data_IF_702859026347
#
_entry.id   IF_702859026347
#
_cell.length_a   1.000
_cell.length_b   1.000
_cell.length_c   1.000
_cell.angle_alpha   90.00
_cell.angle_beta   90.00
_cell.angle_gamma   90.00
#
_symmetry.space_group_name_H-M   'P 1'
#
loop_
_entity.id
_entity.type
_entity.pdbx_description
1 polymer ?
#
# COMPACT_ATOMS: atom_id res chain seq x y z
N UNK A 1 -17.65 28.72 13.21
CA UNK A 1 -18.41 27.99 13.64
C UNK A 1 -17.18 27.60 15.01
N UNK A 2 -18.12 27.39 16.30
CA UNK A 2 -16.67 27.39 17.30
C UNK A 2 -17.39 26.56 17.95
N UNK A 3 -16.62 25.22 17.91
CA UNK A 3 -16.97 24.13 19.04
C UNK A 3 -15.36 24.30 19.93
N UNK A 4 -15.37 23.02 20.98
CA UNK A 4 -14.55 22.31 21.28
C UNK A 4 -14.39 21.05 20.43
N UNK A 5 -12.90 20.71 20.38
CA UNK A 5 -12.33 19.55 20.13
C UNK A 5 -11.70 19.01 21.30
N UNK A 6 -11.74 17.71 21.32
CA UNK A 6 -11.26 16.28 22.58
C UNK A 6 -10.50 15.30 21.60
N UNK A 7 -9.22 15.78 22.09
CA UNK A 7 -8.72 14.29 21.99
C UNK A 7 -8.34 13.74 22.66
N UNK A 8 -8.63 12.03 22.79
CA UNK A 8 -7.95 11.28 23.71
C UNK A 8 -7.19 10.15 23.24
N UNK A 9 -5.85 9.89 24.14
CA UNK A 9 -5.30 8.46 22.99
C UNK A 9 -5.02 7.79 24.26
N UNK A 10 -5.25 6.32 24.04
CA UNK A 10 -5.05 4.88 24.43
C UNK A 10 -3.87 4.81 23.97
N UNK A 11 -3.42 3.99 24.92
CA UNK A 11 -2.05 2.81 24.46
C UNK A 11 -2.06 1.31 25.28
N UNK A 12 -1.85 0.32 24.73
CA UNK A 12 -1.84 -0.51 25.13
C UNK A 12 -1.15 -1.45 24.86
N UNK A 13 0.19 -1.98 25.40
CA UNK A 13 1.07 -3.13 25.23
C UNK A 13 1.06 -4.54 25.56
N UNK A 14 1.39 -5.41 25.07
CA UNK A 14 1.62 -6.49 25.58
C UNK A 14 3.04 -7.41 24.74
N UNK A 15 3.58 -8.40 25.41
CA UNK A 15 5.00 -8.69 24.88
C UNK A 15 5.27 -8.88 23.67
N UNK A 16 4.38 -9.33 22.80
CA UNK A 16 4.46 -9.24 21.22
C UNK A 16 3.72 -8.46 20.41
N UNK A 17 2.96 -7.36 20.81
CA UNK A 17 2.18 -6.82 20.16
C UNK A 17 1.82 -5.04 20.93
N UNK A 18 1.44 -4.27 20.18
CA UNK A 18 0.79 -2.96 20.60
C UNK A 18 -0.61 -2.78 20.51
N UNK A 19 -1.03 -1.54 20.66
CA UNK A 19 -2.20 -0.92 20.42
C UNK A 19 -1.65 0.42 20.58
N UNK A 20 -2.46 1.49 19.45
CA UNK A 20 -2.42 2.93 20.17
C UNK A 20 -3.93 3.11 19.08
N UNK A 21 -4.40 3.68 19.95
CA UNK A 21 -6.48 4.46 19.28
C UNK A 21 -5.87 5.81 20.16
N UNK A 22 -6.21 6.88 19.13
CA UNK A 22 -6.64 7.82 18.94
C UNK A 22 -8.17 8.10 18.60
N UNK A 23 -8.83 9.06 19.58
CA UNK A 23 -9.73 9.35 19.54
C UNK A 23 -10.18 10.67 19.88
N UNK A 24 -11.06 11.37 17.67
CA UNK A 24 -10.99 13.07 18.11
C UNK A 24 -12.74 12.89 18.00
N UNK A 25 -13.20 13.68 19.08
CA UNK A 25 -14.37 14.29 19.39
C UNK A 25 -15.02 15.67 19.68
N UNK A 26 -15.81 15.96 18.57
CA UNK A 26 -15.96 17.52 18.92
C UNK A 26 -17.48 17.56 18.59
N UNK A 27 -18.03 18.75 19.67
CA UNK A 27 -19.49 19.84 19.19
C UNK A 27 -20.22 20.49 18.36
N UNK A 28 -20.35 20.22 17.20
CA UNK A 28 -20.75 21.11 16.15
C UNK A 28 -21.88 21.46 16.05
N UNK A 29 -21.82 22.72 15.85
CA UNK A 29 -23.09 24.03 15.27
C UNK A 29 -23.26 23.86 13.98
N UNK A 30 -24.34 22.85 13.33
CA UNK A 30 -24.65 23.09 12.00
C UNK A 30 -25.41 24.08 11.60
N UNK A 31 -25.10 24.81 10.05
CA UNK A 31 -26.20 25.95 9.96
C UNK A 31 -26.78 25.98 9.94
N UNK A 32 -28.08 24.85 10.34
CA UNK A 32 -29.42 24.77 10.71
C UNK A 32 -29.32 24.86 12.56
N UNK A 33 -28.49 25.47 12.75
CA UNK A 33 -28.47 25.50 14.78
C UNK A 33 -28.86 24.22 15.51
N UNK A 34 -28.57 23.11 14.77
CA UNK A 34 -28.45 21.38 14.98
C UNK A 34 -27.06 21.48 15.79
N UNK A 35 -26.48 20.70 17.28
CA UNK A 35 -25.80 20.45 17.12
C UNK A 35 -25.62 19.15 17.27
N UNK A 36 -24.17 18.81 16.89
CA UNK A 36 -23.89 17.25 16.09
C UNK A 36 -22.56 16.95 16.99
N UNK A 37 -22.65 15.76 17.18
CA UNK A 37 -21.48 14.88 18.09
C UNK A 37 -20.67 14.56 16.44
N UNK A 38 -19.57 14.82 16.27
CA UNK A 38 -18.71 14.46 15.34
C UNK A 38 -17.60 13.84 15.86
N UNK A 39 -17.00 12.70 15.29
CA UNK A 39 -15.39 12.20 15.52
C UNK A 39 -14.75 11.77 14.32
N UNK A 40 -13.83 11.38 15.07
CA UNK A 40 -12.80 10.21 14.57
C UNK A 40 -11.62 9.48 15.23
N UNK A 41 -11.74 8.25 14.68
CA UNK A 41 -11.14 7.29 15.31
C UNK A 41 -9.57 6.77 14.30
N UNK A 42 -8.39 6.89 14.60
CA UNK A 42 -7.31 6.38 14.46
C UNK A 42 -6.88 5.38 15.34
N UNK A 43 -6.87 4.45 14.78
CA UNK A 43 -6.27 3.46 16.06
C UNK A 43 -5.21 1.80 15.25
N UNK A 44 -3.63 1.83 15.69
CA UNK A 44 -3.01 1.16 14.95
C UNK A 44 -2.61 -0.15 16.31
N UNK A 45 -2.84 -1.30 15.51
CA UNK A 45 -2.36 -2.45 15.79
C UNK A 45 -1.49 -2.80 15.35
N UNK A 46 -0.01 -3.76 15.96
CA UNK A 46 0.93 -4.30 15.51
C UNK A 46 1.06 -5.45 16.48
N UNK A 47 1.49 -6.51 15.46
CA UNK A 47 1.58 -7.67 16.46
C UNK A 47 2.77 -8.84 15.89
N UNK A 48 3.99 -9.39 16.45
CA UNK A 48 4.49 -10.54 15.69
C UNK A 48 3.78 -11.80 16.65
N UNK A 49 3.20 -12.62 15.54
CA UNK A 49 2.53 -13.78 15.73
C UNK A 49 2.91 -15.07 15.47
N UNK A 50 3.00 -16.73 15.79
CA UNK A 50 3.50 -17.38 15.81
C UNK A 50 4.45 -17.58 14.53
N UNK A 51 5.46 -17.99 14.42
CA UNK A 51 6.60 -18.77 13.27
C UNK A 51 6.70 -17.45 12.47
N UNK A 52 7.33 -16.26 12.95
CA UNK A 52 7.68 -14.52 12.71
C UNK A 52 7.15 -14.02 11.44
N UNK A 53 5.61 -14.09 11.42
CA UNK A 53 4.39 -13.29 11.05
C UNK A 53 4.02 -12.07 12.05
N UNK A 54 4.35 -10.93 10.79
CA UNK A 54 4.12 -9.51 11.46
C UNK A 54 2.93 -9.08 10.78
N UNK A 55 1.54 -9.23 11.45
CA UNK A 55 0.35 -8.29 11.64
C UNK A 55 0.40 -6.91 12.07
N UNK A 56 0.05 -6.48 11.17
CA UNK A 56 -0.37 -4.80 11.33
C UNK A 56 -2.08 -4.63 10.74
N UNK A 57 -2.63 -4.02 11.77
CA UNK A 57 -4.00 -3.22 11.45
C UNK A 57 -4.50 -1.62 11.83
N UNK A 58 -4.61 -0.93 10.67
CA UNK A 58 -4.39 0.59 10.85
C UNK A 58 -6.10 0.68 10.45
N UNK A 59 -6.77 1.13 11.50
CA UNK A 59 -7.91 1.45 11.05
C UNK A 59 -8.41 3.65 11.49
N UNK A 60 -8.65 3.64 10.34
CA UNK A 60 -8.89 5.26 9.72
C UNK A 60 -10.62 5.93 9.84
N UNK A 61 -11.16 6.69 10.44
CA UNK A 61 -12.64 6.76 10.30
C UNK A 61 -12.85 8.13 10.74
N UNK A 62 -13.52 8.81 10.08
CA UNK A 62 -14.18 10.32 10.17
C UNK A 62 -15.94 10.71 10.30
N UNK A 63 -16.43 10.35 11.27
CA UNK A 63 -18.03 10.65 10.66
C UNK A 63 -17.97 11.93 10.00
N UNK A 64 -17.11 12.54 9.37
CA UNK A 64 -17.52 13.69 8.40
C UNK A 64 -16.48 13.98 7.40
N UNK A 65 -16.35 14.23 6.34
CA UNK A 65 -15.25 14.42 5.07
C UNK A 65 -14.36 15.70 5.56
N UNK A 66 -14.79 16.65 6.36
CA UNK A 66 -13.96 17.91 6.79
C UNK A 66 -13.35 17.85 8.47
N UNK A 67 -14.15 16.99 9.06
CA UNK A 67 -13.74 17.04 10.79
C UNK A 67 -12.13 17.12 10.75
N UNK A 68 -11.73 16.35 10.47
CA UNK A 68 -10.03 16.21 10.90
C UNK A 68 -9.31 17.66 10.63
N UNK A 69 -9.42 18.03 9.35
CA UNK A 69 -8.88 19.73 9.04
C UNK A 69 -9.17 20.55 9.43
N UNK A 70 -10.57 20.45 9.91
CA UNK A 70 -11.57 21.30 10.63
C UNK A 70 -10.97 21.55 11.95
N UNK A 71 -10.33 20.51 12.65
CA UNK A 71 -10.28 20.81 13.76
C UNK A 71 -8.33 21.04 13.81
N UNK A 72 -7.52 20.49 13.10
CA UNK A 72 -6.42 20.78 12.99
C UNK A 72 -6.05 19.50 13.23
N UNK A 73 -6.70 18.34 13.53
CA UNK A 73 -6.07 17.19 13.99
C UNK A 73 -5.41 16.44 12.66
N UNK A 74 -5.42 16.73 11.52
CA UNK A 74 -4.79 15.85 10.65
C UNK A 74 -5.56 16.60 9.17
N UNK A 75 -4.39 16.87 8.30
CA UNK A 75 -4.74 17.65 7.01
C UNK A 75 -4.74 16.93 5.83
N UNK A 76 -4.48 15.39 5.58
CA UNK A 76 -4.54 14.46 4.48
C UNK A 76 -6.22 14.82 4.31
N UNK A 77 -5.98 14.29 2.85
CA UNK A 77 -7.03 14.47 1.68
C UNK A 77 -8.26 12.96 1.89
N UNK A 78 -7.15 11.92 2.66
CA UNK A 78 -7.88 10.69 2.61
C UNK A 78 -7.70 10.01 3.81
N UNK A 79 -8.22 8.95 4.35
CA UNK A 79 -8.33 8.31 5.45
C UNK A 79 -7.74 6.90 4.69
N UNK A 80 -6.88 6.15 5.18
CA UNK A 80 -6.38 5.22 4.67
C UNK A 80 -6.73 3.77 5.87
N UNK A 81 -7.25 2.95 5.63
CA UNK A 81 -7.73 1.47 6.75
C UNK A 81 -7.07 0.52 6.07
N UNK A 82 -6.22 -0.31 6.61
CA UNK A 82 -6.18 -1.44 6.26
C UNK A 82 -5.69 -2.95 7.39
N UNK A 83 -5.43 -3.95 6.69
CA UNK A 83 -5.18 -4.76 7.98
C UNK A 83 -3.89 -5.68 6.47
N UNK A 84 -2.93 -5.91 7.26
CA UNK A 84 -1.84 -6.49 6.34
C UNK A 84 -1.35 -7.46 7.61
N UNK A 85 -0.68 -8.50 6.55
CA UNK A 85 0.48 -9.61 7.43
C UNK A 85 1.37 -9.99 6.47
N UNK A 86 2.22 -10.18 6.93
CA UNK A 86 3.80 -10.15 6.09
C UNK A 86 4.98 -11.33 6.68
N UNK A 87 5.66 -11.82 6.28
CA UNK A 87 6.62 -12.62 6.68
C UNK A 87 7.97 -12.82 6.12
N UNK A 88 9.26 -12.99 6.49
CA UNK A 88 10.30 -13.32 6.02
C UNK A 88 10.57 -14.49 6.06
N UNK A 89 11.30 -15.50 5.23
CA UNK A 89 11.30 -16.44 5.78
C UNK A 89 12.85 -16.84 4.46
N UNK A 90 14.19 -16.60 5.16
CA UNK A 90 15.12 -16.41 5.06
C UNK A 90 15.17 -15.60 3.50
N UNK A 91 15.47 -15.88 2.10
CA UNK A 91 15.67 -14.84 0.77
C UNK A 91 14.23 -14.92 0.21
N UNK A 92 12.86 -14.82 0.93
CA UNK A 92 11.17 -15.07 0.89
C UNK A 92 10.90 -14.26 1.71
N UNK A 93 9.87 -12.90 1.04
CA UNK A 93 8.75 -12.05 1.55
C UNK A 93 7.44 -12.34 1.25
N UNK A 94 6.89 -12.63 1.80
CA UNK A 94 5.23 -12.80 1.56
C UNK A 94 4.76 -11.24 2.43
N UNK A 95 3.65 -11.10 1.48
CA UNK A 95 2.83 -9.64 1.76
C UNK A 95 1.34 -10.02 1.71
N UNK A 96 0.51 -9.87 2.80
CA UNK A 96 -1.09 -9.87 2.06
C UNK A 96 -1.87 -8.79 2.87
N UNK A 97 -1.91 -7.92 2.01
CA UNK A 97 -3.12 -6.84 2.53
C UNK A 97 -4.25 -6.84 1.87
N UNK A 98 -5.45 -6.24 2.87
CA UNK A 98 -6.35 -5.22 2.31
C UNK A 98 -6.60 -4.26 2.85
N UNK A 99 -6.94 -2.84 2.12
CA UNK A 99 -7.18 -1.49 2.17
C UNK A 99 -8.42 -0.97 1.75
N UNK A 100 -8.49 0.03 2.87
CA UNK A 100 -9.86 0.64 2.13
C UNK A 100 -9.65 2.24 2.64
N UNK A 101 -10.24 3.13 1.72
CA UNK A 101 -9.86 4.58 1.76
C UNK A 101 -11.19 5.18 1.95
N UNK A 102 -11.01 6.34 3.26
CA UNK A 102 -12.24 7.32 2.91
C UNK A 102 -11.43 8.61 2.55
N UNK A 103 -12.38 9.10 1.50
CA UNK A 103 -12.24 10.60 1.45
C UNK A 103 -12.48 11.66 2.30
N UNK A 104 -11.90 12.93 2.32
CA UNK A 104 -11.81 13.68 3.24
C UNK A 104 -12.33 15.37 2.55
N UNK A 105 -12.51 14.75 0.90
CA UNK A 105 -12.75 15.78 0.11
C UNK A 105 -14.21 15.80 0.21
N UNK A 106 -15.01 16.99 0.46
CA UNK A 106 -16.59 17.39 0.00
C UNK A 106 -16.65 17.37 -1.70
N UNK A 107 -16.06 17.34 -2.35
CA UNK A 107 -16.07 17.05 -3.76
C UNK A 107 -15.84 15.59 -3.75
N UNK A 108 -15.01 14.87 -3.47
CA UNK A 108 -14.87 13.38 -4.28
C UNK A 108 -15.88 12.76 -3.79
N UNK A 109 -17.13 13.21 -2.81
CA UNK A 109 -17.94 12.06 -2.75
C UNK A 109 -18.00 11.40 -3.32
N UNK A 110 -17.83 11.31 -4.66
CA UNK A 110 -18.74 10.13 -5.77
C UNK A 110 -17.25 9.41 -6.09
N UNK A 111 -16.38 9.89 -6.30
CA UNK A 111 -15.25 9.28 -7.28
C UNK A 111 -13.98 8.29 -7.14
N UNK A 112 -13.83 8.62 -5.65
CA UNK A 112 -12.56 7.94 -4.99
C UNK A 112 -12.69 7.14 -3.70
N UNK A 113 -13.40 6.44 -3.16
CA UNK A 113 -13.53 5.19 -2.02
C UNK A 113 -12.91 4.15 -3.24
N UNK A 114 -11.81 4.02 -2.79
CA UNK A 114 -11.31 2.48 -3.58
C UNK A 114 -11.14 1.23 -2.34
N UNK A 115 -11.37 0.65 -2.83
CA UNK A 115 -11.26 -0.69 -1.31
C UNK A 115 -10.62 -1.66 -2.30
N UNK A 116 -9.02 -1.92 -2.14
CA UNK A 116 -8.26 -2.98 -2.30
C UNK A 116 -8.36 -4.21 -1.70
N UNK A 117 -8.97 -5.51 -2.21
CA UNK A 117 -9.72 -6.47 -1.72
C UNK A 117 -9.13 -7.78 -2.40
N UNK A 118 -8.32 -8.51 -2.29
CA UNK A 118 -6.49 -8.82 -1.23
C UNK A 118 -5.43 -7.95 -2.46
N UNK A 119 -4.39 -7.17 -2.20
CA UNK A 119 -3.29 -7.41 -2.19
C UNK A 119 -2.50 -8.68 -1.87
N UNK A 120 -1.56 -8.78 -2.43
CA UNK A 120 -0.78 -10.21 -2.33
C UNK A 120 0.95 -9.95 -2.93
N UNK A 121 1.04 -10.10 -2.31
CA UNK A 121 2.81 -9.93 -2.73
C UNK A 121 3.91 -10.91 -2.23
N UNK A 122 4.67 -11.30 -3.68
CA UNK A 122 5.39 -12.83 -3.24
C UNK A 122 6.89 -12.37 -3.87
N UNK A 123 7.97 -12.27 -3.27
CA UNK A 123 9.11 -11.74 -3.58
C UNK A 123 10.54 -13.35 -3.10
N UNK A 124 11.59 -13.41 -3.92
CA UNK A 124 11.96 -14.29 -3.97
C UNK A 124 13.85 -13.61 -4.37
N UNK A 125 14.73 -13.96 -4.12
CA UNK A 125 15.73 -13.41 -4.21
C UNK A 125 16.65 -14.61 -4.61
N UNK A 126 17.73 -15.02 -5.00
CA UNK A 126 18.55 -16.00 -5.49
C UNK A 126 19.85 -16.11 -5.95
N UNK A 127 20.73 -16.66 -4.70
CA UNK A 127 21.72 -16.60 -6.13
C UNK A 127 21.76 -17.27 -7.39
N UNK A 128 22.73 -16.75 -8.22
CA UNK A 128 22.92 -17.10 -9.60
C UNK A 128 23.59 -19.15 -9.34
N UNK A 129 23.75 -19.22 -10.92
CA UNK A 129 24.89 -20.01 -10.76
C UNK A 129 26.11 -19.58 -11.02
N UNK A 130 26.61 -18.15 -11.08
CA UNK A 130 27.42 -17.93 -10.92
C UNK A 130 27.89 -17.08 -9.35
N UNK A 131 28.86 -16.66 -8.71
CA UNK A 131 29.09 -15.88 -7.58
C UNK A 131 28.69 -14.73 -7.83
N UNK A 132 28.33 -13.92 -8.33
CA UNK A 132 28.12 -12.70 -8.71
C UNK A 132 26.88 -12.29 -9.43
N UNK A 133 26.24 -13.63 -9.39
CA UNK A 133 24.81 -13.41 -10.36
C UNK A 133 23.42 -13.73 -9.24
N UNK A 134 22.68 -12.61 -9.46
CA UNK A 134 21.00 -12.98 -8.85
C UNK A 134 20.34 -13.13 -9.30
N UNK A 135 18.63 -13.65 -8.87
CA UNK A 135 17.87 -13.82 -9.37
C UNK A 135 17.36 -12.94 -8.58
N UNK A 136 16.16 -12.04 -9.49
CA UNK A 136 14.66 -11.95 -8.28
C UNK A 136 13.62 -12.15 -9.24
N UNK A 137 12.68 -12.82 -7.95
CA UNK A 137 11.25 -13.06 -8.41
C UNK A 137 10.12 -12.17 -7.83
N UNK A 138 9.07 -11.49 -8.40
CA UNK A 138 8.51 -10.80 -7.80
C UNK A 138 7.01 -11.62 -8.90
N UNK A 139 5.98 -11.73 -7.25
CA UNK A 139 4.83 -11.73 -8.07
C UNK A 139 3.44 -11.08 -7.19
N UNK A 140 3.00 -10.30 -7.70
CA UNK A 140 1.54 -9.91 -7.06
C UNK A 140 0.22 -9.48 -8.04
N UNK A 141 -0.50 -9.68 -6.73
CA UNK A 141 -1.71 -9.69 -7.44
C UNK A 141 -2.80 -9.10 -6.60
N UNK A 142 -3.70 -8.25 -6.98
CA UNK A 142 -4.61 -7.08 -6.61
C UNK A 142 -5.63 -6.82 -7.28
N UNK A 143 -7.11 -6.75 -6.33
CA UNK A 143 -8.09 -6.44 -6.59
C UNK A 143 -8.85 -5.46 -5.98
N UNK A 144 -9.32 -4.19 -7.20
CA UNK A 144 -9.49 -3.07 -6.43
C UNK A 144 -10.88 -2.89 -6.94
N UNK A 145 -11.95 -2.68 -6.02
CA UNK A 145 -13.10 -2.18 -6.40
C UNK A 145 -13.92 -0.79 -5.66
N UNK A 146 -13.85 -0.45 -7.15
CA UNK A 146 -14.76 1.21 -6.81
C UNK A 146 -16.05 1.32 -6.93
N UNK A 147 -16.65 2.00 -5.94
CA UNK A 147 -18.27 1.67 -5.73
C UNK A 147 -18.90 2.55 -7.08
N UNK A 148 -17.98 2.43 -8.14
CA UNK A 148 -18.81 3.76 -8.70
C UNK A 148 -18.90 3.12 -10.15
N UNK A 149 -17.54 2.59 -10.27
CA UNK A 149 -17.83 2.09 -11.98
C UNK A 149 -16.93 0.72 -12.66
N UNK A 150 -15.96 0.36 -12.20
CA UNK A 150 -15.70 -0.63 -12.10
C UNK A 150 -14.39 -1.65 -11.11
N UNK A 151 -14.44 -2.75 -11.30
CA UNK A 151 -13.61 -3.24 -10.90
C UNK A 151 -12.37 -4.07 -12.03
N UNK A 152 -11.11 -4.00 -10.79
CA UNK A 152 -10.25 -3.99 -11.81
C UNK A 152 -9.32 -5.20 -10.70
N UNK A 153 -9.18 -6.40 -11.65
CA UNK A 153 -8.30 -7.21 -11.31
C UNK A 153 -6.74 -7.41 -11.92
N UNK A 154 -5.45 -7.09 -11.20
CA UNK A 154 -4.25 -7.39 -11.79
C UNK A 154 -3.90 -8.23 -11.46
N UNK A 155 -3.08 -9.07 -12.28
CA UNK A 155 -1.79 -9.58 -11.43
C UNK A 155 -0.53 -9.45 -12.20
N UNK A 156 0.72 -8.92 -11.69
CA UNK A 156 1.63 -9.05 -12.10
C UNK A 156 3.09 -9.70 -11.71
N UNK A 157 3.86 -10.26 -12.67
CA UNK A 157 5.56 -10.88 -12.48
C UNK A 157 6.31 -10.09 -12.93
N UNK A 158 7.52 -10.15 -11.81
CA UNK A 158 8.89 -9.75 -12.47
C UNK A 158 9.79 -10.78 -12.55
N UNK A 159 10.55 -10.97 -13.40
CA UNK A 159 11.60 -11.64 -13.38
C UNK A 159 13.03 -10.57 -13.47
N UNK A 160 13.92 -10.75 -12.53
CA UNK A 160 15.29 -9.74 -12.65
C UNK A 160 16.21 -10.65 -12.46
N UNK A 161 17.35 -10.58 -13.55
CA UNK A 161 18.98 -11.03 -13.80
C UNK A 161 19.58 -9.88 -13.30
N UNK A 162 20.70 -10.08 -12.29
CA UNK A 162 21.60 -9.02 -12.07
C UNK A 162 22.94 -9.89 -12.13
N UNK A 163 23.73 -9.41 -12.68
CA UNK A 163 25.31 -9.43 -12.73
C UNK A 163 26.58 -9.04 -12.80
N UNK A 164 27.36 -9.05 -11.80
CA UNK A 164 28.56 -8.02 -11.65
C UNK A 164 29.63 -8.98 -12.06
N UNK A 165 30.41 -8.01 -12.86
CA UNK A 165 31.91 -8.58 -13.22
C UNK A 165 32.96 -7.56 -12.90
N UNK A 166 33.92 -7.96 -12.52
CA UNK A 166 35.39 -7.24 -11.94
C UNK A 166 36.51 -7.46 -12.56
N UNK A 167 36.59 -6.29 -13.82
CA UNK A 167 38.03 -6.05 -14.88
C UNK A 167 38.65 -5.50 -14.35
N UNK A 168 39.72 -5.43 -15.44
CA UNK A 168 41.28 -4.98 -14.92
C UNK A 168 40.60 -3.42 -15.24
N UNK A 169 39.80 -2.53 -15.47
CA UNK A 169 39.25 -1.65 -16.22
C UNK A 169 38.16 -1.14 -15.16
N UNK A 170 37.70 -2.02 -14.46
CA UNK A 170 36.58 -1.43 -13.41
C UNK A 170 35.26 -2.82 -13.15
N UNK A 171 34.36 -2.65 -12.53
CA UNK A 171 33.34 -2.81 -12.25
C UNK A 171 31.89 -3.16 -13.28
N UNK A 172 31.91 -3.80 -14.22
CA UNK A 172 30.52 -4.10 -15.24
C UNK A 172 29.60 -4.62 -14.40
N UNK A 173 28.11 -4.07 -14.59
CA UNK A 173 26.99 -4.84 -14.30
C UNK A 173 26.36 -4.90 -15.37
N UNK A 174 25.52 -6.29 -15.30
CA UNK A 174 23.94 -6.22 -16.09
C UNK A 174 23.28 -6.59 -15.65
N UNK A 175 21.88 -6.11 -15.66
CA UNK A 175 21.23 -6.29 -15.70
C UNK A 175 20.01 -6.30 -16.38
N UNK A 176 19.12 -7.75 -16.29
CA UNK A 176 17.77 -7.74 -17.02
C UNK A 176 16.97 -8.11 -16.75
N UNK A 177 15.56 -7.91 -17.16
CA UNK A 177 14.21 -7.86 -16.62
C UNK A 177 13.30 -8.00 -17.48
N UNK A 178 12.21 -8.97 -16.86
CA UNK A 178 10.80 -8.94 -17.49
C UNK A 178 9.83 -8.96 -17.02
N UNK A 179 9.04 -8.23 -16.83
CA UNK A 179 7.77 -7.41 -16.44
C UNK A 179 6.84 -8.26 -17.61
N UNK A 180 5.32 -8.81 -16.75
CA UNK A 180 4.75 -9.53 -17.37
C UNK A 180 3.41 -8.88 -16.43
N UNK A 181 2.39 -8.27 -17.20
CA UNK A 181 0.95 -7.96 -16.52
C UNK A 181 -0.37 -8.32 -17.32
N UNK A 182 -1.12 -8.57 -16.20
CA UNK A 182 -2.49 -8.97 -16.83
C UNK A 182 -3.37 -8.03 -16.10
N UNK A 183 -4.40 -7.42 -16.70
CA UNK A 183 -5.53 -6.96 -16.37
C UNK A 183 -6.80 -7.44 -16.76
N UNK A 184 -7.66 -7.22 -15.87
CA UNK A 184 -9.00 -7.62 -16.17
C UNK A 184 -10.25 -6.92 -15.63
N UNK A 185 -10.68 -5.80 -16.59
CA UNK A 185 -11.57 -4.70 -16.14
C UNK A 185 -13.52 -5.35 -15.99
N UNK A 186 -13.91 -5.16 -15.18
CA UNK A 186 -15.19 -5.43 -14.99
C UNK A 186 -15.98 -4.28 -14.91
N UNK A 187 -16.81 -4.04 -15.51
CA UNK A 187 -17.95 -2.58 -15.17
C UNK A 187 -19.07 -3.16 -14.38
N UNK A 188 -19.52 -2.70 -13.04
CA UNK A 188 -20.59 -2.73 -12.60
C UNK A 188 -21.81 -2.30 -13.38
N UNK A 189 -23.15 -3.43 -13.47
CA UNK A 189 -24.09 -2.99 -14.41
C UNK A 189 -24.82 -2.14 -13.71
N UNK A 190 -24.85 -0.80 -13.96
CA UNK A 190 -25.39 0.56 -14.00
C UNK A 190 -25.72 1.11 -15.45
N UNK A 191 -25.11 0.72 -16.60
CA UNK A 191 -25.75 0.87 -17.45
C UNK A 191 -25.23 0.23 -19.25
N UNK A 192 -26.60 -0.40 -19.89
CA UNK A 192 -26.28 -0.96 -21.09
C UNK A 192 -25.05 -0.13 -21.75
N UNK A 193 -24.28 -1.52 -22.37
CA UNK A 193 -23.08 -1.14 -22.98
C UNK A 193 -21.68 -1.48 -22.44
N UNK A 194 -20.58 -2.30 -22.78
CA UNK A 194 -19.22 -2.59 -22.84
C UNK A 194 -18.49 -3.51 -21.74
N UNK A 195 -18.48 -4.78 -21.68
CA UNK A 195 -17.20 -5.24 -21.35
C UNK A 195 -15.94 -4.51 -21.28
N UNK A 196 -15.60 -4.18 -20.54
CA UNK A 196 -13.90 -3.23 -20.62
C UNK A 196 -13.19 -4.92 -20.91
N UNK A 197 -12.23 -4.83 -21.68
CA UNK A 197 -11.62 -5.84 -21.91
C UNK A 197 -10.48 -6.58 -20.84
N UNK A 198 -9.77 -7.78 -21.32
CA UNK A 198 -8.89 -8.27 -19.92
C UNK A 198 -7.31 -7.46 -21.38
N UNK A 199 -6.32 -7.35 -20.55
CA UNK A 199 -4.91 -7.22 -21.36
C UNK A 199 -4.07 -7.15 -20.49
N UNK A 200 -3.33 -7.83 -21.45
CA UNK A 200 -1.80 -8.85 -20.92
C UNK A 200 -0.66 -7.85 -21.92
N UNK A 201 0.36 -7.68 -21.20
CA UNK A 201 1.67 -7.05 -21.80
C UNK A 201 2.91 -7.80 -21.07
N UNK A 202 4.04 -7.78 -22.12
CA UNK A 202 5.36 -8.43 -21.42
C UNK A 202 6.12 -7.23 -22.04
N UNK A 203 6.89 -6.92 -20.56
CA UNK A 203 8.04 -5.73 -20.72
C UNK A 203 9.11 -6.21 -20.56
N UNK A 204 10.20 -6.83 -21.95
CA UNK A 204 12.11 -6.54 -21.63
C UNK A 204 12.27 -5.60 -21.67
N UNK A 205 13.36 -5.43 -20.38
CA UNK A 205 14.51 -4.74 -20.06
C UNK A 205 16.04 -5.08 -20.08
N UNK A 206 16.78 -3.98 -20.59
CA UNK A 206 18.04 -4.65 -20.33
C UNK A 206 18.92 -3.58 -19.82
N UNK A 207 19.92 -3.40 -18.85
CA UNK A 207 20.47 -2.11 -18.29
C UNK A 207 22.28 -2.81 -18.57
N UNK A 208 23.07 -1.91 -18.76
CA UNK A 208 24.57 -2.66 -18.25
C UNK A 208 25.07 -1.01 -18.14
N UNK A 209 25.60 -1.22 -16.86
CA UNK A 209 26.37 -0.21 -15.82
C UNK A 209 27.76 -0.41 -16.61
N UNK A 210 28.88 0.59 -16.04
CA UNK A 210 30.14 0.30 -15.62
C UNK A 210 30.53 1.54 -14.44
N UNK A 211 31.51 0.80 -13.60
CA UNK A 211 32.35 2.04 -12.51
C UNK A 211 33.41 1.48 -12.39
N UNK A 212 34.36 2.98 -12.56
CA UNK A 212 35.75 2.73 -12.31
C UNK A 212 35.52 3.30 -10.55
N UNK A 213 36.13 2.58 -9.81
CA UNK A 213 36.62 2.24 -8.32
C UNK A 213 37.55 3.27 -7.94
N UNK A 214 37.81 4.26 -7.95
CA UNK A 214 38.70 5.41 -7.83
C UNK A 214 38.94 5.43 -6.28
N UNK A 215 40.40 4.51 -5.99
CA UNK A 215 40.64 4.61 -4.48
C UNK A 215 42.17 6.03 -4.31
N UNK A 216 41.58 6.80 -3.89
CA UNK A 216 42.43 7.78 -2.68
C UNK A 216 43.29 7.43 -1.81
N UNK A 217 44.26 6.87 -1.99
CA UNK A 217 45.03 6.51 -1.22
C UNK A 217 45.71 8.49 -0.34
N UNK A 218 45.13 8.70 0.79
CA UNK A 218 45.74 9.86 1.35
C UNK A 218 46.83 9.22 2.29
#
# INVERSE_FOLDING_TARGET
YRGFGLKTRHRKLWDNSQLITNIYSANIETYKKKRELVGAIDSHFSSQIGNGWNVNAHLRRASQDTFMRRYGFNQNTSLKSSISASRTIGNRYYLVEASDRQSMLTSDKTTNEQTILPYIFYEKEEKGWRQNQWFRTEISALQLDNDQDHDLARWSGIFELSEEFQTPLGVTSYQGNLTGNYYSLHEKPTAATSSLGEYSFLTPALSVGWRLPIAMTS
#
